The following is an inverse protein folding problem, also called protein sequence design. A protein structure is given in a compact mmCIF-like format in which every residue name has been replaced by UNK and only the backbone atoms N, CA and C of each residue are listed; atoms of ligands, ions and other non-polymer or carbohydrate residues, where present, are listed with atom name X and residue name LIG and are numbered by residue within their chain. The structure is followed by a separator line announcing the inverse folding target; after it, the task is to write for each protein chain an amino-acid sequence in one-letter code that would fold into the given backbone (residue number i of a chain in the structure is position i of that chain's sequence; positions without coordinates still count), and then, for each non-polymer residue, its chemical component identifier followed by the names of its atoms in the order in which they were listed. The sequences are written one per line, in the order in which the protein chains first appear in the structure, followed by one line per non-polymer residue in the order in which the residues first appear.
data_IF_721467809673
#
_entry.id   IF_721467809673
#
_cell.length_a   1.000
_cell.length_b   1.000
_cell.length_c   1.000
_cell.angle_alpha   90.00
_cell.angle_beta   90.00
_cell.angle_gamma   90.00
#
_symmetry.space_group_name_H-M   'P 1'
#
loop_
_entity.id
_entity.type
_entity.pdbx_description
1 polymer ?
#
# COMPACT_ATOMS: atom_id res chain seq x y z
N UNK A 1 -18.75 -26.46 44.63
CA UNK A 1 -18.50 -26.58 42.88
C UNK A 1 -19.03 -25.89 42.27
N UNK A 2 -18.09 -25.25 41.64
CA UNK A 2 -18.27 -24.45 40.25
C UNK A 2 -17.35 -25.41 39.07
N UNK A 3 -18.19 -26.00 38.20
CA UNK A 3 -17.43 -26.58 36.81
C UNK A 3 -17.34 -25.41 36.05
N UNK A 4 -16.56 -25.03 35.70
CA UNK A 4 -15.75 -24.23 34.72
C UNK A 4 -16.01 -24.84 33.29
N UNK A 5 -17.04 -25.12 32.96
CA UNK A 5 -17.16 -25.90 31.59
C UNK A 5 -16.48 -25.00 30.78
N UNK A 6 -15.60 -25.57 30.55
CA UNK A 6 -14.54 -24.89 28.94
C UNK A 6 -15.50 -25.50 28.21
N UNK A 7 -16.43 -25.70 27.32
CA UNK A 7 -16.72 -25.23 26.01
C UNK A 7 -15.18 -24.76 25.11
N UNK A 8 -14.37 -25.85 24.91
CA UNK A 8 -13.45 -25.59 23.43
C UNK A 8 -14.77 -25.76 22.27
N UNK A 9 -14.66 -24.45 22.07
CA UNK A 9 -15.98 -23.94 21.23
C UNK A 9 -14.91 -24.77 19.82
N UNK A 10 -15.90 -25.78 18.90
CA UNK A 10 -14.78 -26.48 17.82
C UNK A 10 -14.68 -25.18 17.35
N UNK A 11 -13.29 -25.52 16.55
CA UNK A 11 -12.38 -24.60 16.14
C UNK A 11 -13.43 -24.54 14.70
N UNK A 12 -14.01 -25.45 13.74
CA UNK A 12 -14.93 -25.62 12.67
C UNK A 12 -16.04 -24.59 12.81
N UNK A 13 -16.43 -24.50 13.99
CA UNK A 13 -18.00 -23.63 14.28
C UNK A 13 -17.80 -21.84 14.51
N UNK A 14 -16.66 -21.97 14.72
CA UNK A 14 -16.28 -20.41 15.04
C UNK A 14 -16.13 -19.60 13.92
N UNK A 15 -15.51 -20.31 12.78
CA UNK A 15 -14.85 -19.20 11.61
C UNK A 15 -16.28 -19.14 10.50
N UNK A 16 -17.56 -19.62 10.63
CA UNK A 16 -18.77 -18.98 10.11
C UNK A 16 -18.94 -18.18 11.24
N UNK A 17 -18.90 -17.94 11.87
CA UNK A 17 -19.66 -17.06 13.45
C UNK A 17 -18.19 -15.86 13.01
N UNK A 18 -17.26 -15.81 12.96
CA UNK A 18 -16.23 -15.00 12.17
C UNK A 18 -16.85 -14.03 11.15
N UNK A 19 -16.95 -14.64 9.99
CA UNK A 19 -17.58 -14.27 8.27
C UNK A 19 -18.51 -12.90 9.04
N UNK A 20 -19.21 -12.90 9.69
CA UNK A 20 -19.91 -11.60 9.81
C UNK A 20 -19.58 -10.27 10.28
N UNK A 21 -18.60 -10.57 11.23
CA UNK A 21 -17.70 -9.37 12.02
C UNK A 21 -16.51 -9.05 10.80
N UNK A 22 -15.92 -10.12 10.16
CA UNK A 22 -14.90 -9.57 9.06
C UNK A 22 -15.43 -9.36 7.95
N UNK A 23 -16.30 -9.37 7.48
CA UNK A 23 -17.21 -8.92 6.21
C UNK A 23 -17.39 -7.43 6.50
N UNK A 24 -18.02 -6.69 7.67
CA UNK A 24 -18.65 -5.18 8.19
C UNK A 24 -17.37 -5.04 8.59
N UNK A 25 -16.55 -5.48 8.98
CA UNK A 25 -14.80 -4.48 8.91
C UNK A 25 -14.07 -5.21 7.37
N UNK A 26 -14.29 -5.54 6.45
CA UNK A 26 -14.02 -5.16 5.14
C UNK A 26 -14.66 -4.48 4.35
N UNK A 27 -15.61 -4.49 4.75
CA UNK A 27 -16.60 -2.98 3.74
C UNK A 27 -16.21 -1.93 4.75
N UNK A 28 -16.26 -1.73 6.22
CA UNK A 28 -15.79 -0.16 6.56
C UNK A 28 -14.63 -0.04 6.35
N UNK A 29 -13.49 -0.51 6.05
CA UNK A 29 -12.12 -0.47 5.40
C UNK A 29 -12.12 0.15 3.99
N UNK A 30 -13.12 -0.27 3.33
CA UNK A 30 -13.43 -0.17 2.05
C UNK A 30 -13.67 1.27 1.61
N UNK A 31 -14.44 1.18 3.12
CA UNK A 31 -15.46 3.11 2.58
C UNK A 31 -14.02 3.84 3.12
N UNK A 32 -13.78 3.49 4.41
CA UNK A 32 -12.23 4.32 4.94
C UNK A 32 -11.28 4.39 3.84
N UNK A 33 -10.85 3.93 3.02
CA UNK A 33 -10.06 3.79 1.44
C UNK A 33 -10.16 4.72 0.97
N UNK A 34 -11.90 4.47 -0.09
CA UNK A 34 -12.06 5.41 -0.84
C UNK A 34 -12.65 6.85 -0.57
N UNK A 35 -12.59 7.25 0.77
CA UNK A 35 -12.47 8.38 1.46
C UNK A 35 -11.67 9.16 1.28
N UNK A 36 -10.57 7.97 1.55
CA UNK A 36 -9.05 9.02 1.65
C UNK A 36 -8.33 9.03 0.51
N UNK A 37 -8.84 8.30 -0.78
CA UNK A 37 -8.57 8.40 -1.83
C UNK A 37 -8.88 9.56 -2.45
N UNK A 38 -10.56 9.62 -2.65
CA UNK A 38 -11.66 10.90 -3.51
C UNK A 38 -11.20 12.32 -2.78
N UNK A 39 -10.13 12.76 -3.10
CA UNK A 39 -9.46 13.76 -2.72
C UNK A 39 -9.78 14.74 -3.47
N UNK A 40 -10.84 15.36 -4.41
CA UNK A 40 -11.11 16.00 -5.12
C UNK A 40 -11.59 17.50 -4.36
N UNK A 41 -10.47 18.19 -5.62
CA UNK A 41 -10.19 19.51 -5.32
C UNK A 41 -11.14 20.38 -4.50
N UNK A 42 -12.53 20.54 -4.35
CA UNK A 42 -13.56 21.18 -3.82
C UNK A 42 -13.48 20.24 -1.89
N UNK A 43 -13.37 19.20 -2.06
CA UNK A 43 -13.66 18.47 -0.42
C UNK A 43 -12.69 19.03 0.77
N UNK A 44 -13.56 19.47 1.42
CA UNK A 44 -12.91 20.01 3.01
C UNK A 44 -11.88 18.62 3.91
N UNK A 45 -10.55 18.80 3.63
CA UNK A 45 -9.90 17.49 4.13
C UNK A 45 -10.26 17.39 5.75
N UNK A 46 -10.76 17.95 6.31
CA UNK A 46 -11.30 18.42 8.25
C UNK A 46 -12.17 17.33 8.14
N UNK A 47 -13.42 17.34 7.02
CA UNK A 47 -14.67 16.45 7.14
C UNK A 47 -14.09 15.45 6.48
N UNK A 48 -13.22 14.90 5.34
CA UNK A 48 -12.77 13.35 5.09
C UNK A 48 -11.99 13.27 6.16
N UNK A 49 -11.25 13.67 6.82
CA UNK A 49 -10.46 13.02 7.56
C UNK A 49 -11.53 12.67 9.44
N UNK A 50 -12.33 13.20 9.40
CA UNK A 50 -13.57 12.98 9.97
C UNK A 50 -14.25 11.26 10.19
N UNK A 51 -14.99 11.37 8.81
CA UNK A 51 -15.69 10.37 8.40
C UNK A 51 -14.73 8.93 7.87
N UNK A 52 -13.58 9.29 7.14
CA UNK A 52 -12.35 8.20 7.22
C UNK A 52 -12.00 7.47 8.87
N UNK A 53 -12.28 8.39 9.61
CA UNK A 53 -11.61 7.98 11.09
C UNK A 53 -13.17 7.26 11.74
N UNK A 54 -14.40 7.63 11.46
CA UNK A 54 -15.47 6.86 11.59
C UNK A 54 -15.50 5.72 11.00
N UNK A 55 -15.07 5.39 10.10
CA UNK A 55 -15.21 3.70 8.92
C UNK A 55 -14.14 3.41 9.62
N UNK A 56 -12.85 4.32 10.13
CA UNK A 56 -11.81 3.30 10.37
C UNK A 56 -12.54 2.72 11.99
N UNK A 57 -12.80 3.36 12.59
CA UNK A 57 -13.41 2.90 14.00
C UNK A 57 -14.42 1.90 14.25
N UNK A 58 -15.21 2.12 13.28
CA UNK A 58 -16.35 0.78 13.11
C UNK A 58 -15.71 -0.24 12.22
N UNK A 59 -14.34 -0.24 11.54
CA UNK A 59 -13.38 -1.02 10.88
C UNK A 59 -13.15 -1.99 12.48
N UNK A 60 -12.28 -1.35 13.43
CA UNK A 60 -11.30 -1.92 14.43
C UNK A 60 -12.13 -2.26 14.99
N UNK A 61 -13.72 -1.76 15.31
CA UNK A 61 -14.47 -2.55 16.53
C UNK A 61 -14.99 -3.89 16.06
N UNK A 62 -15.19 -3.83 14.64
CA UNK A 62 -15.57 -5.02 13.68
C UNK A 62 -14.67 -6.08 13.89
N UNK A 63 -13.29 -6.02 13.81
CA UNK A 63 -12.24 -6.70 13.74
C UNK A 63 -11.61 -7.34 15.34
N UNK A 64 -12.52 -6.11 16.28
CA UNK A 64 -11.98 -6.93 17.85
C UNK A 64 -13.11 -7.70 18.03
N UNK A 65 -14.42 -7.32 17.38
CA UNK A 65 -15.80 -8.83 17.77
C UNK A 65 -14.72 -10.05 16.75
N UNK A 66 -14.39 -10.20 15.60
CA UNK A 66 -14.10 -10.96 14.58
C UNK A 66 -12.98 -11.97 15.90
N UNK A 67 -12.00 -10.94 16.18
CA UNK A 67 -10.63 -11.99 17.50
C UNK A 67 -11.62 -12.83 18.22
N UNK A 68 -12.53 -12.11 18.75
CA UNK A 68 -13.63 -13.25 19.98
C UNK A 68 -13.43 -14.81 19.13
N UNK A 69 -13.56 -14.75 18.03
CA UNK A 69 -13.76 -16.31 17.17
C UNK A 69 -12.49 -16.40 16.29
N UNK A 70 -11.25 -15.31 16.02
CA UNK A 70 -10.11 -15.62 15.27
C UNK A 70 -9.34 -14.88 15.65
N UNK A 71 -8.60 -15.97 17.24
CA UNK A 71 -7.24 -14.95 17.93
C UNK A 71 -6.34 -14.46 16.46
N UNK A 72 -5.88 -14.89 15.39
CA UNK A 72 -5.06 -14.43 14.88
C UNK A 72 -5.26 -12.95 14.29
N UNK A 73 -6.44 -12.34 14.23
CA UNK A 73 -7.00 -11.01 13.51
C UNK A 73 -6.20 -10.09 14.45
N UNK A 74 -5.19 -9.07 13.32
CA UNK A 74 -4.85 -8.15 13.64
C UNK A 74 -5.81 -7.13 14.07
N UNK A 75 -5.72 -5.98 15.34
CA UNK A 75 -6.57 -4.56 15.42
C UNK A 75 -5.16 -3.98 15.94
N UNK A 76 -5.37 -2.53 15.87
CA UNK A 76 -5.59 -1.23 16.68
C UNK A 76 -6.16 -1.07 17.31
N UNK A 77 -5.75 -0.40 18.85
CA UNK A 77 -6.44 0.22 20.36
C UNK A 77 -7.41 1.26 19.46
N UNK A 78 -8.81 1.52 19.61
CA UNK A 78 -9.71 2.38 19.67
C UNK A 78 -8.73 4.08 19.90
N UNK A 79 -8.16 4.07 20.96
CA UNK A 79 -7.20 5.37 21.19
C UNK A 79 -6.44 5.60 19.89
N UNK A 80 -5.89 4.68 19.39
CA UNK A 80 -4.77 5.05 18.22
C UNK A 80 -5.73 5.89 17.07
N UNK A 81 -6.82 5.45 16.50
CA UNK A 81 -7.56 5.77 15.54
C UNK A 81 -8.52 7.27 15.96
N UNK A 82 -8.91 7.44 17.46
CA UNK A 82 -9.25 8.51 18.12
C UNK A 82 -8.64 9.83 18.15
N UNK A 83 -6.95 9.44 18.38
CA UNK A 83 -5.78 10.43 18.36
C UNK A 83 -6.16 10.94 16.87
N UNK A 84 -6.19 12.39 16.94
CA UNK A 84 -5.97 13.46 15.74
C UNK A 84 -4.93 13.98 15.60
N UNK A 85 -4.63 14.32 14.57
CA UNK A 85 -3.46 15.29 13.94
C UNK A 85 -3.46 16.85 13.91
N UNK A 86 -3.12 17.87 14.22
CA UNK A 86 -3.59 18.94 14.11
C UNK A 86 -3.53 19.57 12.52
N UNK A 87 -2.66 18.61 12.02
CA UNK A 87 -2.35 19.08 10.31
C UNK A 87 -3.25 18.22 9.36
N UNK A 88 -4.19 18.52 8.86
CA UNK A 88 -5.35 17.87 7.88
C UNK A 88 -4.38 16.84 7.33
N UNK A 89 -3.70 17.14 6.15
CA UNK A 89 -2.95 16.16 5.28
C UNK A 89 -2.05 15.68 5.82
N UNK A 90 -1.43 16.06 7.07
CA UNK A 90 -0.33 14.83 7.78
C UNK A 90 -1.41 13.50 8.12
N UNK A 91 -2.94 14.17 9.00
CA UNK A 91 -3.59 13.24 9.10
C UNK A 91 -4.26 12.04 8.29
N UNK A 92 -4.57 12.51 7.69
CA UNK A 92 -4.70 11.85 6.19
C UNK A 92 -3.76 11.26 5.91
N UNK A 93 -2.50 11.16 5.40
CA UNK A 93 -1.53 9.85 5.41
C UNK A 93 -1.40 9.27 6.16
N UNK A 94 -1.56 9.57 7.63
CA UNK A 94 -1.76 8.81 8.83
C UNK A 94 -3.03 7.98 9.06
N UNK A 95 -3.75 8.45 8.48
CA UNK A 95 -5.07 6.92 8.57
C UNK A 95 -5.11 6.25 7.07
N UNK A 96 -4.69 6.75 6.07
CA UNK A 96 -4.16 6.05 5.08
C UNK A 96 -3.27 4.86 5.35
N UNK A 97 -2.17 5.03 6.30
CA UNK A 97 -1.09 3.98 6.77
C UNK A 97 -1.66 3.44 7.62
N UNK A 98 -2.55 3.63 8.00
CA UNK A 98 -3.38 2.57 9.62
C UNK A 98 -4.30 1.79 8.55
N UNK A 99 -5.25 2.21 7.64
CA UNK A 99 -6.14 1.68 6.57
C UNK A 99 -5.28 0.53 6.18
N UNK A 100 -4.17 0.89 5.08
CA UNK A 100 -3.34 -0.01 4.40
C UNK A 100 -2.82 -0.73 5.65
N UNK A 101 -2.19 -0.76 6.57
CA UNK A 101 -1.45 -2.09 7.23
C UNK A 101 -2.96 -2.70 8.16
N UNK A 102 -3.88 -2.58 8.42
CA UNK A 102 -5.14 -3.35 8.83
C UNK A 102 -5.25 -3.94 7.52
N UNK A 103 -5.54 -3.72 6.36
CA UNK A 103 -5.77 -4.53 5.20
C UNK A 103 -4.85 -5.93 4.69
N UNK A 104 -3.72 -5.16 5.01
CA UNK A 104 -2.23 -5.70 4.96
C UNK A 104 -2.22 -7.04 6.28
N UNK A 105 -1.87 -6.81 7.12
CA UNK A 105 -1.93 -7.86 8.35
C UNK A 105 -3.77 -8.54 8.42
N UNK A 106 -4.60 -8.44 7.90
CA UNK A 106 -5.68 -9.06 8.05
C UNK A 106 -6.02 -9.87 6.39
N UNK A 107 -5.47 -9.55 5.34
CA UNK A 107 -5.60 -10.02 3.82
C UNK A 107 -6.16 -11.25 3.51
N UNK A 108 -5.62 -12.29 4.39
CA UNK A 108 -5.79 -13.42 4.39
C UNK A 108 -7.49 -13.94 5.02
N UNK A 109 -7.37 -13.34 5.84
CA UNK A 109 -8.63 -13.89 6.99
C UNK A 109 -10.12 -13.07 6.29
N UNK A 110 -9.86 -11.45 6.15
CA UNK A 110 -10.59 -10.64 5.26
C UNK A 110 -11.36 -11.22 4.31
N UNK A 111 -12.73 -11.25 4.05
CA UNK A 111 -13.71 -12.06 2.70
C UNK A 111 -12.83 -11.48 1.48
N UNK A 112 -12.20 -12.31 0.84
CA UNK A 112 -12.40 -12.03 -0.58
C UNK A 112 -13.76 -11.50 -1.30
N UNK A 113 -13.97 -9.95 -1.67
CA UNK A 113 -14.53 -9.34 -2.15
C UNK A 113 -14.74 -10.01 -3.43
N UNK A 114 -15.64 -10.84 -3.65
CA UNK A 114 -16.81 -11.17 -5.01
C UNK A 114 -16.73 -9.89 -6.02
N UNK A 115 -15.50 -9.49 -6.32
CA UNK A 115 -15.35 -9.12 -7.24
C UNK A 115 -16.29 -9.95 -8.76
N UNK A 116 -17.30 -9.28 -9.57
CA UNK A 116 -17.92 -9.75 -10.48
C UNK A 116 -16.90 -9.57 -11.47
N UNK A 117 -16.96 -11.07 -11.98
CA UNK A 117 -16.16 -11.62 -13.37
C UNK A 117 -15.84 -10.35 -14.13
N UNK A 118 -14.55 -9.82 -13.78
CA UNK A 118 -14.36 -8.58 -14.99
C UNK A 118 -14.64 -9.35 -16.72
N UNK A 119 -15.07 -7.87 -17.44
CA UNK A 119 -15.21 -8.23 -18.81
C UNK A 119 -13.99 -8.71 -19.30
N UNK A 120 -13.77 -9.45 -20.80
CA UNK A 120 -12.67 -10.11 -20.64
C UNK A 120 -11.78 -8.57 -21.56
N UNK A 121 -12.12 -7.10 -21.55
CA UNK A 121 -11.72 -5.97 -22.41
C UNK A 121 -10.97 -5.86 -21.33
N UNK A 122 -11.91 -5.85 -19.66
CA UNK A 122 -10.92 -5.47 -18.66
C UNK A 122 -10.01 -5.94 -18.31
N UNK A 123 -10.21 -7.15 -17.95
CA UNK A 123 -9.03 -7.99 -17.49
C UNK A 123 -7.31 -7.63 -18.84
N UNK A 124 -7.79 -7.42 -19.90
CA UNK A 124 -6.86 -7.26 -21.00
C UNK A 124 -5.85 -5.88 -20.52
N UNK A 125 -7.33 -4.68 -20.30
CA UNK A 125 -6.46 -3.59 -19.62
C UNK A 125 -5.58 -3.76 -18.39
N UNK A 126 -6.50 -4.46 -17.67
CA UNK A 126 -5.61 -4.58 -16.19
C UNK A 126 -4.37 -5.28 -15.86
N UNK A 127 -4.22 -6.26 -16.84
CA UNK A 127 -3.03 -6.91 -17.48
C UNK A 127 -1.95 -6.26 -18.02
N UNK A 128 -2.67 -5.13 -18.89
CA UNK A 128 -1.60 -4.34 -19.63
C UNK A 128 -1.02 -3.09 -18.51
N UNK A 129 -1.63 -2.66 -17.78
CA UNK A 129 -1.48 -1.48 -16.67
C UNK A 129 -0.48 -2.13 -15.85
N UNK A 130 -0.98 -3.74 -14.90
CA UNK A 130 0.26 -4.35 -14.21
C UNK A 130 1.34 -4.55 -14.66
N UNK A 131 1.43 -4.62 -15.82
CA UNK A 131 2.56 -5.20 -16.55
C UNK A 131 3.24 -3.88 -16.70
N UNK A 132 2.47 -2.66 -16.65
CA UNK A 132 3.60 -1.62 -16.92
C UNK A 132 4.10 -1.06 -15.49
N UNK A 133 3.01 -1.33 -14.39
CA UNK A 133 3.41 -1.04 -13.18
C UNK A 133 4.79 -1.50 -12.67
N UNK A 134 4.64 -3.04 -13.15
CA UNK A 134 5.48 -3.92 -12.61
C UNK A 134 6.83 -3.60 -13.35
N UNK A 135 7.20 -2.70 -14.69
CA UNK A 135 8.09 -2.39 -15.19
C UNK A 135 8.49 -0.94 -14.48
N UNK A 136 7.34 -0.10 -14.61
CA UNK A 136 8.42 1.04 -13.32
C UNK A 136 8.83 1.13 -11.93
N UNK A 137 8.40 -0.50 -11.13
CA UNK A 137 8.42 -0.56 -9.98
C UNK A 137 9.86 -1.20 -10.34
N UNK A 138 10.43 -1.86 -11.08
CA UNK A 138 11.86 -2.52 -11.43
C UNK A 138 12.32 -1.68 -11.57
N UNK A 139 11.87 -0.35 -12.14
CA UNK A 139 13.03 0.60 -12.83
C UNK A 139 13.43 1.35 -11.40
N UNK A 140 12.32 1.37 -10.50
CA UNK A 140 11.99 2.46 -9.44
C UNK A 140 13.20 1.60 -8.42
N UNK A 141 13.37 0.56 -8.49
CA UNK A 141 13.77 -0.74 -7.16
C UNK A 141 15.31 -0.38 -8.30
N UNK A 142 15.62 -0.83 -9.10
CA UNK A 142 16.55 -0.59 -9.88
C UNK A 142 17.53 0.84 -9.91
N UNK A 143 16.86 2.07 -9.72
CA UNK A 143 17.79 3.28 -9.88
C UNK A 143 17.95 3.59 -7.84
N UNK A 144 16.82 3.06 -7.39
CA UNK A 144 17.29 2.96 -5.42
C UNK A 144 18.80 2.39 -5.76
N UNK A 145 19.03 1.50 -5.87
CA UNK A 145 19.96 1.05 -5.54
C UNK A 145 20.82 1.48 -6.13
N UNK A 146 21.21 1.73 -7.48
CA UNK A 146 22.06 2.68 -8.15
C UNK A 146 22.24 4.17 -7.19
N UNK A 147 21.69 4.67 -6.47
CA UNK A 147 21.72 5.56 -6.11
C UNK A 147 22.41 5.40 -4.46
N UNK A 148 22.15 3.94 -4.19
CA UNK A 148 22.43 3.52 -2.82
C UNK A 148 24.15 3.81 -3.24
N UNK A 149 24.62 2.88 -4.50
CA UNK A 149 25.85 2.07 -4.47
C UNK A 149 26.73 3.98 -4.88
N UNK A 150 25.85 5.01 -5.67
CA UNK A 150 27.05 5.67 -5.86
C UNK A 150 26.91 7.09 -4.21
N UNK A 151 26.18 6.91 -3.61
CA UNK A 151 26.36 7.11 -2.62
C UNK A 151 27.39 6.63 -1.49
N UNK A 152 27.55 5.27 -1.72
CA UNK A 152 28.81 4.80 -1.09
C UNK A 152 30.50 5.03 -1.86
N UNK A 153 29.64 4.92 -3.45
CA UNK A 153 31.13 5.47 -4.28
C UNK A 153 31.60 6.38 -3.89
N UNK A 154 30.58 7.81 -3.86
CA UNK A 154 31.14 8.84 -2.70
C UNK A 154 32.04 8.89 -1.61
N UNK A 155 30.92 8.06 -0.42
CA UNK A 155 31.73 8.01 0.61
C UNK A 155 33.25 7.51 0.68
N UNK A 156 33.58 6.70 -0.37
CA UNK A 156 34.58 6.37 -0.45
C UNK A 156 35.59 6.86 -1.01
N UNK A 157 35.40 7.49 -2.13
CA UNK A 157 35.87 8.68 -2.94
C UNK A 157 36.32 10.01 -2.07
N UNK A 158 35.53 10.27 -0.88
CA UNK A 158 35.63 11.63 -0.01
C UNK A 158 37.15 11.82 0.08
N UNK A 159 37.87 10.50 1.16
CA UNK A 159 38.81 10.65 1.96
C UNK A 159 40.47 11.04 0.69
N UNK A 160 39.77 10.57 -0.93
CA UNK A 160 40.94 10.62 -1.68
C UNK A 160 41.38 12.08 -2.30
N UNK A 161 40.62 13.11 -1.64
CA UNK A 161 40.99 14.53 -2.51
C UNK A 161 39.67 14.64 -3.48
N UNK A 162 39.18 15.90 -3.55
CA UNK A 162 38.22 17.04 -4.73
C UNK A 162 38.83 16.26 -6.29
N UNK A 163 39.43 15.85 -6.48
CA UNK A 163 39.42 15.25 -7.86
C UNK A 163 39.10 13.87 -8.16
N UNK A 164 39.34 12.94 -6.98
CA UNK A 164 38.78 11.87 -7.04
C UNK A 164 37.42 11.89 -7.45
N UNK A 165 36.43 13.25 -6.49
CA UNK A 165 35.37 13.57 -6.24
C UNK A 165 34.82 13.61 -7.56
N UNK A 166 35.62 14.42 -8.33
CA UNK A 166 35.31 14.95 -9.67
C UNK A 166 35.10 14.14 -10.51
N UNK A 167 36.10 13.24 -10.87
CA UNK A 167 35.75 11.82 -12.00
C UNK A 167 35.23 10.42 -11.28
N UNK A 168 34.48 10.46 -10.40
CA UNK A 168 33.25 10.14 -9.62
C UNK A 168 32.00 10.16 -10.56
N UNK A 169 31.94 11.81 -10.31
CA UNK A 169 30.31 12.35 -10.32
C UNK A 169 30.49 12.08 -12.42
N UNK A 170 31.69 12.45 -12.80
CA UNK A 170 31.65 12.35 -14.03
C UNK A 170 31.42 10.83 -14.66
N UNK A 171 31.58 9.95 -14.03
CA UNK A 171 31.44 8.39 -14.44
C UNK A 171 29.73 8.49 -14.11
N UNK A 172 29.41 8.63 -13.50
CA UNK A 172 27.46 8.86 -12.98
C UNK A 172 27.13 9.57 -14.11
N UNK A 173 27.45 10.72 -14.29
CA UNK A 173 26.74 11.59 -15.60
C UNK A 173 26.91 10.98 -16.63
N UNK A 174 27.96 10.70 -17.18
CA UNK A 174 28.07 9.42 -18.26
C UNK A 174 27.22 8.27 -18.94
N UNK A 175 27.34 7.69 -17.70
CA UNK A 175 26.07 6.16 -16.87
C UNK A 175 24.89 6.74 -17.41
N UNK A 176 23.97 7.81 -16.70
CA UNK A 176 23.27 8.65 -17.23
C UNK A 176 22.82 8.80 -18.50
N UNK A 177 23.78 9.54 -19.15
CA UNK A 177 23.00 10.13 -20.20
C UNK A 177 23.53 8.54 -21.48
N UNK A 178 24.11 7.78 -21.15
CA UNK A 178 24.00 6.80 -22.24
C UNK A 178 23.32 5.57 -21.75
N UNK A 179 22.65 5.73 -20.51
CA UNK A 179 21.37 5.16 -20.21
C UNK A 179 20.09 5.79 -20.86
N UNK A 180 20.20 7.15 -20.60
CA UNK A 180 18.81 7.40 -21.96
C UNK A 180 19.11 7.83 -23.14
N UNK A 181 20.28 7.71 -23.71
CA UNK A 181 20.57 7.15 -25.36
C UNK A 181 20.42 5.98 -25.41
N UNK A 182 20.19 4.73 -24.67
CA UNK A 182 19.90 3.79 -25.00
C UNK A 182 18.33 3.58 -25.03
N UNK A 183 17.85 4.72 -23.79
CA UNK A 183 16.27 4.55 -24.13
C UNK A 183 15.70 5.05 -25.04
N UNK A 184 16.23 6.25 -25.98
CA UNK A 184 15.65 6.77 -27.18
C UNK A 184 15.70 6.01 -28.05
N UNK A 185 17.34 5.49 -28.41
CA UNK A 185 16.85 4.35 -29.46
C UNK A 185 16.21 3.31 -29.13
N UNK A 186 15.83 3.06 -28.12
CA UNK A 186 14.55 1.73 -27.90
C UNK A 186 13.44 2.45 -28.39
N UNK A 187 13.04 3.86 -28.14
CA UNK A 187 11.77 4.62 -28.56
C UNK A 187 11.78 4.77 -29.60
N UNK A 188 12.19 5.05 -30.59
CA UNK A 188 12.69 4.91 -31.83
C UNK A 188 12.56 3.95 -32.84
N UNK A 189 12.03 2.47 -32.44
CA UNK A 189 12.27 1.39 -33.05
C UNK A 189 10.47 0.74 -33.37
N UNK A 190 9.92 1.46 -32.36
CA UNK A 190 8.24 1.14 -32.30
C UNK A 190 7.31 1.71 -33.48
N UNK A 191 8.18 2.08 -34.63
CA UNK A 191 7.11 2.74 -35.50
C UNK A 191 7.96 2.26 -36.88
N UNK A 192 7.25 1.54 -37.78
CA UNK A 192 6.91 1.58 -39.34
C UNK A 192 5.51 1.38 -39.18
N UNK A 193 4.51 2.82 -39.53
CA UNK A 193 3.66 2.87 -39.84
C UNK A 193 3.14 2.36 -41.09
N UNK A 194 2.63 1.68 -41.62
CA UNK A 194 2.14 0.93 -43.00
C UNK A 194 0.50 2.33 -42.88
N UNK A 195 0.96 2.75 -44.09
CA UNK A 195 0.42 3.53 -44.77
C UNK A 195 -0.45 2.55 -45.87
#
# INVERSE_FOLDING_TARGET
MSAYRRCEPDEESLVPAAQRPLGEACDALHLALLTLESQDAEDNPERTAAQARSFLAEAVNALNRARVFVPGVFSHTPSVIAASEAEPVVELARLHQIATRLLWYNHRLLPARTQSPLQPEDEAQLATLVRALGRTARAARALRHAWIAAAALLAVLLPLGPFAVGLGLASCLALVWLLQAVSALRGTAALPERV
#
